data_IF_621457314975
#
_entry.id   IF_621457314975
#
_cell.length_a   1.000
_cell.length_b   1.000
_cell.length_c   1.000
_cell.angle_alpha   90.00
_cell.angle_beta   90.00
_cell.angle_gamma   90.00
#
_symmetry.space_group_name_H-M   'P 1'
#
loop_
_entity.id
_entity.type
_entity.pdbx_description
1 polymer ?
#
# COMPACT_ATOMS: atom_id res chain seq x y z
N UNK A 1 12.18 14.54 -13.21
CA UNK A 1 12.08 13.94 -12.08
C UNK A 1 12.10 12.51 -12.69
N UNK A 2 13.44 11.73 -11.73
CA UNK A 2 13.31 10.43 -11.76
C UNK A 2 12.59 10.14 -10.90
N UNK A 3 12.73 8.52 -11.50
CA UNK A 3 11.63 8.01 -10.54
C UNK A 3 12.27 6.11 -10.08
N UNK A 4 12.74 6.01 -8.79
CA UNK A 4 12.96 4.95 -8.02
C UNK A 4 11.98 3.83 -8.15
N UNK A 5 12.36 2.46 -8.70
CA UNK A 5 11.75 1.72 -8.30
C UNK A 5 12.44 0.68 -7.59
N UNK A 6 11.82 0.34 -6.44
CA UNK A 6 13.15 -0.39 -5.27
C UNK A 6 12.12 -1.65 -5.43
N UNK A 7 12.93 -3.16 -4.82
CA UNK A 7 12.37 -3.96 -5.00
C UNK A 7 12.35 -4.74 -3.43
N UNK A 8 12.81 -3.63 -2.41
CA UNK A 8 13.07 -4.37 -1.13
C UNK A 8 12.67 -2.88 -0.34
N UNK A 9 12.08 -3.26 1.06
CA UNK A 9 12.05 -2.11 2.03
C UNK A 9 13.59 -1.36 2.15
N UNK A 10 14.54 -2.15 2.29
CA UNK A 10 15.80 -1.51 2.45
C UNK A 10 16.11 -0.74 1.77
N UNK A 11 16.07 -0.48 0.36
CA UNK A 11 16.59 0.16 -0.70
C UNK A 11 15.43 1.10 -1.23
N UNK A 12 14.46 1.70 -0.73
CA UNK A 12 13.43 2.20 -0.57
C UNK A 12 13.81 3.37 0.55
N UNK A 13 13.87 2.38 1.34
CA UNK A 13 14.69 3.50 2.83
C UNK A 13 15.91 4.19 2.89
N UNK A 14 16.92 3.34 1.79
CA UNK A 14 18.49 4.22 1.92
C UNK A 14 18.34 5.14 0.94
N UNK A 15 16.95 4.88 -0.31
CA UNK A 15 17.25 6.24 -1.00
C UNK A 15 16.00 7.45 -0.35
N UNK A 16 15.01 7.00 0.44
CA UNK A 16 14.80 8.14 1.67
C UNK A 16 15.61 8.76 2.49
N UNK A 17 16.97 7.98 2.85
CA UNK A 17 17.23 8.72 3.63
C UNK A 17 18.28 9.59 3.21
N UNK A 18 18.66 9.66 1.57
CA UNK A 18 19.78 10.39 1.25
C UNK A 18 18.46 11.74 0.13
N UNK A 19 17.27 11.20 0.46
CA UNK A 19 16.52 12.01 -0.88
C UNK A 19 15.19 12.27 -0.30
N UNK A 20 15.31 12.54 1.69
CA UNK A 20 13.72 12.48 2.25
C UNK A 20 12.68 13.44 2.10
N UNK A 21 13.03 14.03 0.81
CA UNK A 21 11.73 14.90 0.44
C UNK A 21 11.08 14.02 -1.09
N UNK A 22 11.18 13.21 -1.10
CA UNK A 22 10.83 12.29 -2.20
C UNK A 22 9.56 11.60 -2.23
N UNK A 23 8.72 11.81 -3.10
CA UNK A 23 7.44 11.41 -3.03
C UNK A 23 7.24 9.80 -2.53
N UNK A 24 6.57 9.48 -2.00
CA UNK A 24 6.47 7.83 -1.77
C UNK A 24 5.20 7.71 -2.37
N UNK A 25 5.15 6.89 -3.18
CA UNK A 25 4.23 6.48 -4.03
C UNK A 25 3.63 4.83 -4.59
N UNK A 26 2.53 4.94 -3.95
CA UNK A 26 2.12 3.46 -4.30
C UNK A 26 0.93 3.41 -5.08
N UNK A 27 -0.24 3.70 -4.91
CA UNK A 27 -1.58 3.27 -6.14
C UNK A 27 -1.47 4.50 -6.91
N UNK A 28 -1.66 5.96 -6.40
CA UNK A 28 -1.39 7.30 -7.02
C UNK A 28 -2.96 7.51 -7.26
N UNK A 29 -4.42 6.62 -6.91
CA UNK A 29 -5.09 7.16 -7.31
C UNK A 29 -5.73 8.50 -6.15
N UNK A 30 -5.47 8.91 -4.92
CA UNK A 30 -5.07 10.32 -4.63
C UNK A 30 -4.30 11.04 -5.20
N UNK A 31 -2.83 11.18 -5.06
CA UNK A 31 -1.80 11.89 -5.36
C UNK A 31 -1.81 12.49 -6.88
N UNK A 32 -2.19 11.68 -7.76
CA UNK A 32 -2.46 12.01 -9.08
C UNK A 32 -3.52 12.96 -9.21
N UNK A 33 -4.46 12.50 -8.82
CA UNK A 33 -5.71 13.31 -8.37
C UNK A 33 -5.19 14.80 -8.09
N UNK A 34 -4.37 14.83 -7.10
CA UNK A 34 -4.22 16.63 -6.14
C UNK A 34 -3.14 16.64 -7.37
N UNK A 35 -2.01 16.15 -8.28
CA UNK A 35 -1.25 16.58 -9.20
C UNK A 35 -1.98 17.21 -10.00
N UNK A 36 -2.98 16.40 -10.86
CA UNK A 36 -3.53 16.63 -12.17
C UNK A 36 -4.63 18.31 -11.58
N UNK A 37 -5.11 17.98 -10.64
CA UNK A 37 -6.10 19.75 -10.11
C UNK A 37 -4.75 20.51 -9.51
N UNK A 38 -3.72 20.67 -9.53
CA UNK A 38 -2.94 21.59 -9.31
C UNK A 38 -2.91 21.98 -8.23
N UNK A 39 -3.74 20.99 -7.18
CA UNK A 39 -3.80 21.36 -5.78
C UNK A 39 -1.97 21.10 -5.26
N UNK A 40 -1.71 19.88 -5.75
CA UNK A 40 -0.20 19.53 -5.16
C UNK A 40 0.74 19.89 -6.38
N UNK A 41 1.84 20.08 -6.26
CA UNK A 41 2.99 20.75 -7.17
C UNK A 41 3.32 19.07 -7.47
N UNK A 42 3.66 18.95 -9.19
CA UNK A 42 4.46 18.00 -9.39
C UNK A 42 6.07 17.73 -8.47
N UNK A 43 6.02 16.34 -7.88
CA UNK A 43 7.37 16.13 -6.96
C UNK A 43 8.92 16.16 -7.32
N UNK A 44 9.95 16.49 -7.33
CA UNK A 44 11.21 16.74 -8.39
C UNK A 44 11.74 15.37 -7.59
N UNK A 45 11.52 14.33 -7.57
CA UNK A 45 11.74 12.51 -7.07
C UNK A 45 10.51 11.84 -6.63
N UNK A 46 10.43 10.88 -7.32
CA UNK A 46 9.99 9.83 -6.66
C UNK A 46 9.86 8.45 -6.50
N UNK A 47 9.70 7.69 -5.25
CA UNK A 47 9.67 6.36 -5.33
C UNK A 47 8.55 5.50 -5.15
N UNK A 48 8.66 4.45 -6.22
CA UNK A 48 7.50 3.85 -6.12
C UNK A 48 7.35 2.28 -5.53
N UNK A 49 6.84 2.43 -4.51
CA UNK A 49 6.71 0.98 -4.04
C UNK A 49 5.58 -0.17 -4.37
N UNK A 50 5.14 0.02 -5.86
CA UNK A 50 4.61 -0.86 -6.33
C UNK A 50 5.37 -2.58 -6.42
N UNK A 51 6.58 -2.44 -6.91
CA UNK A 51 7.57 -3.33 -7.03
C UNK A 51 8.13 -4.24 -5.57
N UNK A 52 7.54 -3.48 -4.25
CA UNK A 52 8.52 -3.79 -2.50
C UNK A 52 6.99 -4.93 -2.79
N UNK A 53 7.13 -6.04 -2.86
CA UNK A 53 6.41 -7.55 -2.59
C UNK A 53 6.35 -7.31 -1.08
N UNK A 54 6.81 -6.86 -0.30
CA UNK A 54 6.93 -7.06 1.49
C UNK A 54 5.75 -6.23 2.27
N UNK A 55 5.66 -5.19 1.42
CA UNK A 55 4.29 -4.22 1.47
C UNK A 55 3.61 -4.59 0.80
N UNK A 56 3.15 -5.52 0.44
CA UNK A 56 1.94 -5.96 -0.71
C UNK A 56 1.68 -7.19 -0.27
N UNK A 57 1.74 -7.87 0.87
CA UNK A 57 1.53 -9.00 1.68
C UNK A 57 0.60 -8.56 3.08
N UNK A 58 -0.31 -9.71 3.28
CA UNK A 58 -0.31 -9.79 4.46
C UNK A 58 -0.05 -10.87 5.21
N UNK A 59 0.09 -11.29 6.44
CA UNK A 59 0.27 -12.21 7.16
C UNK A 59 0.30 -12.82 8.36
N UNK A 60 -0.44 -14.11 8.63
CA UNK A 60 -1.07 -14.07 10.21
C UNK A 60 -0.10 -14.67 11.36
N UNK A 61 -0.07 -14.32 12.68
CA UNK A 61 0.76 -14.44 13.69
C UNK A 61 0.07 -15.31 14.86
N UNK A 62 0.10 -16.63 14.16
CA UNK A 62 -0.77 -17.48 15.53
C UNK A 62 0.04 -16.97 17.15
N UNK A 63 -1.25 -17.24 18.06
CA UNK A 63 -0.53 -17.43 19.65
C UNK A 63 -0.32 -18.15 19.59
N UNK A 64 0.89 -18.40 20.52
CA UNK A 64 1.81 -19.88 20.78
C UNK A 64 0.88 -19.62 22.54
N UNK A 65 0.00 -19.18 22.90
CA UNK A 65 -1.02 -19.22 24.13
C UNK A 65 -1.98 -19.91 24.27
N UNK A 66 -2.18 -19.82 23.51
CA UNK A 66 -3.99 -20.60 23.27
C UNK A 66 -4.85 -18.94 23.11
N UNK A 67 -4.29 -17.74 23.26
CA UNK A 67 -5.26 -16.71 22.68
C UNK A 67 -5.66 -16.29 21.10
N UNK A 68 -5.87 -15.00 21.00
CA UNK A 68 -5.96 -14.53 19.50
C UNK A 68 -4.85 -14.33 18.77
N UNK A 69 -4.41 -14.44 17.93
CA UNK A 69 -3.49 -14.19 16.89
C UNK A 69 -3.33 -12.90 16.54
N UNK A 70 -2.40 -12.40 16.11
CA UNK A 70 -2.53 -10.83 15.19
C UNK A 70 -2.67 -10.95 13.84
N UNK A 71 -3.18 -10.54 12.63
CA UNK A 71 -2.63 -10.61 11.17
C UNK A 71 -1.78 -9.03 11.00
N UNK A 72 -0.65 -8.96 10.59
CA UNK A 72 -0.04 -8.06 9.60
C UNK A 72 -0.60 -7.81 8.18
N UNK A 73 -1.17 -6.38 7.98
CA UNK A 73 -1.54 -6.05 6.34
C UNK A 73 -0.49 -5.11 6.38
N UNK A 74 0.02 -5.61 4.94
CA UNK A 74 1.27 -4.34 4.13
C UNK A 74 0.43 -3.37 3.78
N UNK A 75 1.34 -2.41 4.25
CA UNK A 75 0.90 -0.85 3.82
C UNK A 75 0.84 -0.71 2.15
N UNK A 76 1.04 -1.55 1.09
CA UNK A 76 0.46 -1.42 -0.34
C UNK A 76 0.08 -2.29 -0.90
N UNK A 77 -0.63 -3.41 0.41
CA UNK A 77 -2.07 -4.49 -0.16
C UNK A 77 -3.04 -3.58 -1.13
N UNK A 78 -3.17 -3.65 -1.91
CA UNK A 78 -4.77 -3.12 -2.46
C UNK A 78 -5.74 -3.50 -1.46
N UNK A 79 -6.84 -2.38 -1.91
CA UNK A 79 -8.10 -2.75 -1.25
C UNK A 79 -8.79 -4.32 -1.99
N UNK A 80 -8.27 -4.09 -3.27
CA UNK A 80 -9.21 -5.73 -3.79
C UNK A 80 -8.77 -7.26 -3.25
N UNK A 81 -7.09 -7.38 -2.50
CA UNK A 81 -7.00 -8.53 -1.95
C UNK A 81 -7.75 -7.93 -0.63
N UNK A 82 -8.23 -6.98 -0.16
CA UNK A 82 -9.17 -7.35 1.29
C UNK A 82 -10.63 -7.70 1.15
N UNK A 83 -10.93 -7.89 -0.03
CA UNK A 83 -12.48 -8.49 -0.66
C UNK A 83 -12.56 -9.70 -0.21
N UNK A 84 -11.59 -10.42 -0.27
CA UNK A 84 -11.65 -12.21 -0.55
C UNK A 84 -10.96 -13.05 0.26
N UNK A 85 -11.30 -14.11 0.07
CA UNK A 85 -10.09 -15.13 0.90
C UNK A 85 -10.15 -15.12 2.10
N UNK A 86 -8.90 -15.69 2.86
CA UNK A 86 -8.55 -15.95 4.12
C UNK A 86 -8.90 -14.48 4.87
N UNK A 87 -8.54 -13.64 4.33
CA UNK A 87 -8.49 -12.50 5.14
C UNK A 87 -9.69 -11.59 5.20
N UNK A 88 -11.00 -11.60 4.38
CA UNK A 88 -12.37 -11.12 4.63
C UNK A 88 -13.00 -12.36 5.35
N UNK A 89 -12.53 -13.73 5.05
CA UNK A 89 -12.92 -14.63 6.33
C UNK A 89 -12.90 -14.39 7.71
N UNK A 90 -11.33 -13.61 8.26
CA UNK A 90 -10.90 -13.62 9.78
C UNK A 90 -11.51 -12.14 9.95
N UNK A 91 -11.38 -10.90 8.62
CA UNK A 91 -11.91 -9.49 8.90
C UNK A 91 -13.87 -9.55 8.16
N UNK A 92 -14.82 -10.16 8.59
CA UNK A 92 -15.66 -9.76 7.62
C UNK A 92 -15.84 -8.17 7.48
N UNK A 93 -15.82 -7.28 8.38
CA UNK A 93 -16.04 -6.00 8.35
C UNK A 93 -14.99 -5.15 7.76
N UNK A 94 -13.77 -5.53 7.86
CA UNK A 94 -12.65 -4.93 6.80
C UNK A 94 -13.43 -5.03 5.35
N UNK A 95 -13.65 -6.45 5.36
CA UNK A 95 -13.79 -6.68 3.77
C UNK A 95 -15.17 -6.27 3.49
N UNK A 96 -16.31 -5.75 3.86
CA UNK A 96 -17.47 -4.85 3.92
C UNK A 96 -16.54 -3.69 3.36
N UNK A 97 -15.97 -3.02 4.43
CA UNK A 97 -15.11 -1.10 3.98
C UNK A 97 -14.74 -1.29 2.58
N UNK A 98 -13.68 -2.32 2.61
CA UNK A 98 -12.96 -2.38 1.50
C UNK A 98 -14.11 -2.23 0.15
N UNK A 99 -14.79 -3.36 0.29
CA UNK A 99 -15.64 -2.96 -1.35
C UNK A 99 -16.43 -1.85 -1.24
N UNK A 100 -16.62 -0.63 -0.46
CA UNK A 100 -17.11 0.33 -0.50
C UNK A 100 -15.84 1.52 -0.74
N UNK A 101 -15.07 1.39 -1.65
CA UNK A 101 -13.76 2.35 -1.71
C UNK A 101 -14.00 2.20 -3.01
N UNK A 102 -14.82 3.30 -3.69
CA UNK A 102 -14.56 3.61 -5.10
C UNK A 102 -14.94 2.19 -6.17
N UNK A 103 -14.58 2.83 -7.25
CA UNK A 103 -14.29 1.69 -8.01
C UNK A 103 -13.54 0.77 -7.91
N UNK A 104 -13.87 -0.52 -9.03
CA UNK A 104 -13.07 -1.85 -8.93
C UNK A 104 -11.65 -1.40 -9.14
N UNK A 105 -11.28 -0.45 -10.01
CA UNK A 105 -10.12 -0.14 -10.89
C UNK A 105 -9.48 0.30 -9.77
N UNK A 106 -10.40 1.51 -8.49
CA UNK A 106 -9.26 2.21 -7.76
C UNK A 106 -8.86 1.10 -6.54
N UNK A 107 -9.40 0.19 -6.37
CA UNK A 107 -9.54 -0.77 -5.54
C UNK A 107 -8.57 -1.94 -5.54
N UNK A 108 -8.18 -1.96 -7.15
CA UNK A 108 -7.41 -2.67 -7.73
C UNK A 108 -5.51 -2.15 -7.46
N UNK A 109 -5.56 -0.18 -7.73
CA UNK A 109 -4.65 0.33 -7.48
C UNK A 109 -4.16 1.21 -6.00
N UNK A 110 -5.37 1.01 -5.21
CA UNK A 110 -5.05 2.08 -3.96
C UNK A 110 -4.83 0.82 -2.87
#
# INVERSE_FOLDING_TARGET
>A
MPVLTPSTVDEALAHLGEHPASLVLSGGTDVMVEINMAHRKAPDDVVALRGVDELRAWKRHPSAAGGAGTVTIGAALPYAEMEHGELAELFPALAQAARTVGSPQIRAAG
#
